data_IF_060155520239
#
_entry.id   IF_060155520239
#
_cell.length_a   1.000
_cell.length_b   1.000
_cell.length_c   1.000
_cell.angle_alpha   90.00
_cell.angle_beta   90.00
_cell.angle_gamma   90.00
#
_symmetry.space_group_name_H-M   'P 1'
#
loop_
_entity.id
_entity.type
_entity.pdbx_description
1 polymer ?
#
# COMPACT_ATOMS: atom_id res chain seq x y z
N UNK A 1 19.46 -13.26 -29.76
CA UNK A 1 18.08 -11.95 -29.94
C UNK A 1 18.22 -11.94 -28.72
N UNK A 2 18.18 -10.85 -27.80
CA UNK A 2 17.72 -10.18 -25.96
C UNK A 2 16.30 -10.57 -26.82
N UNK A 3 15.39 -10.65 -25.80
CA UNK A 3 13.84 -10.35 -25.94
C UNK A 3 13.62 -8.73 -25.02
N UNK A 4 13.10 -7.86 -25.54
CA UNK A 4 13.36 -6.53 -25.27
C UNK A 4 11.92 -7.14 -24.16
N UNK A 5 12.07 -8.12 -22.87
CA UNK A 5 11.35 -7.86 -21.88
C UNK A 5 10.05 -6.27 -21.65
N UNK A 6 9.35 -6.16 -22.14
CA UNK A 6 8.37 -5.20 -21.46
C UNK A 6 8.17 -4.65 -20.56
N UNK A 7 8.65 -3.76 -19.89
CA UNK A 7 8.42 -3.64 -18.17
C UNK A 7 7.18 -3.00 -17.95
N UNK A 8 6.69 -3.35 -17.00
CA UNK A 8 5.46 -2.62 -16.62
C UNK A 8 5.45 -1.65 -15.44
N UNK A 9 4.93 -0.01 -15.78
CA UNK A 9 5.92 0.93 -14.57
C UNK A 9 4.39 0.88 -13.92
N UNK A 10 4.92 0.80 -12.28
CA UNK A 10 3.73 0.94 -11.48
C UNK A 10 3.95 1.65 -10.57
N UNK A 11 3.21 3.33 -10.27
CA UNK A 11 3.26 4.42 -8.99
C UNK A 11 2.19 3.79 -7.73
N UNK A 12 2.87 3.72 -6.73
CA UNK A 12 2.29 3.31 -5.50
C UNK A 12 2.61 5.12 -4.66
N UNK A 13 1.61 5.21 -4.08
CA UNK A 13 1.77 6.51 -3.36
C UNK A 13 1.46 6.50 -1.96
N UNK A 14 1.46 6.55 -0.85
CA UNK A 14 1.39 6.85 0.48
C UNK A 14 1.22 8.16 0.63
N UNK A 15 0.41 7.89 1.96
CA UNK A 15 0.14 9.50 2.31
C UNK A 15 1.07 10.12 3.69
N UNK A 16 1.70 9.25 4.00
CA UNK A 16 3.16 9.51 5.07
C UNK A 16 4.16 8.82 4.55
N UNK A 17 5.25 8.53 5.70
CA UNK A 17 6.12 7.63 5.90
C UNK A 17 6.12 6.19 6.50
N UNK A 18 4.62 5.89 6.99
CA UNK A 18 4.92 4.88 7.46
C UNK A 18 3.84 4.16 6.40
N UNK A 19 3.09 4.53 5.92
CA UNK A 19 2.57 3.85 4.34
C UNK A 19 4.42 3.59 3.14
N UNK A 20 4.42 5.05 2.63
CA UNK A 20 5.42 4.62 2.11
C UNK A 20 6.47 3.72 2.32
N UNK A 21 6.93 3.46 3.70
CA UNK A 21 7.79 1.99 4.09
C UNK A 21 7.02 0.61 3.72
N UNK A 22 6.14 0.83 4.02
CA UNK A 22 5.22 -0.44 4.01
C UNK A 22 5.37 -0.84 2.49
N UNK A 23 4.90 0.14 2.02
CA UNK A 23 4.78 -0.01 0.47
C UNK A 23 5.78 -0.54 -0.12
N UNK A 24 6.97 0.15 0.36
CA UNK A 24 8.55 -0.20 -0.02
C UNK A 24 8.56 -1.39 0.24
N UNK A 25 8.33 -2.09 1.39
CA UNK A 25 8.54 -3.25 2.05
C UNK A 25 7.86 -4.52 1.18
N UNK A 26 6.53 -4.37 0.56
CA UNK A 26 5.70 -4.73 -0.65
C UNK A 26 6.18 -5.04 -1.60
N UNK A 27 6.84 -3.96 -2.14
CA UNK A 27 7.73 -4.25 -3.31
C UNK A 27 8.71 -4.58 -3.40
N UNK A 28 9.48 -4.63 -2.23
CA UNK A 28 10.65 -5.74 -2.02
C UNK A 28 10.34 -6.76 -2.23
N UNK A 29 9.50 -7.64 -1.97
CA UNK A 29 8.69 -9.05 -2.19
C UNK A 29 7.87 -9.28 -3.42
N UNK A 30 7.36 -8.59 -3.87
CA UNK A 30 6.20 -8.60 -4.98
C UNK A 30 7.09 -8.10 -6.82
N UNK A 31 7.92 -7.80 -6.20
CA UNK A 31 8.70 -6.88 -7.76
C UNK A 31 9.93 -7.19 -7.78
N UNK A 32 10.97 -8.27 -7.30
CA UNK A 32 11.94 -8.59 -7.25
C UNK A 32 12.84 -8.36 -8.83
N UNK A 33 14.20 -7.55 -8.60
CA UNK A 33 14.73 -7.48 -10.09
C UNK A 33 14.40 -8.57 -10.88
N UNK A 34 14.30 -8.63 -12.15
CA UNK A 34 14.03 -8.82 -13.59
C UNK A 34 12.36 -9.29 -13.71
N UNK A 35 11.84 -9.32 -12.45
CA UNK A 35 10.19 -9.28 -12.51
C UNK A 35 9.27 -8.70 -13.80
N UNK A 36 9.93 -7.80 -14.71
CA UNK A 36 9.55 -7.02 -15.67
C UNK A 36 8.46 -5.81 -14.52
N UNK A 37 8.25 -5.92 -13.49
CA UNK A 37 7.78 -4.75 -13.13
C UNK A 37 8.58 -3.70 -12.52
N UNK A 38 8.64 -2.56 -12.82
CA UNK A 38 9.34 -1.41 -12.02
C UNK A 38 8.24 -0.75 -11.42
N UNK A 39 8.71 -0.64 -10.17
CA UNK A 39 7.79 0.08 -9.07
C UNK A 39 8.23 1.45 -8.76
N UNK A 40 7.97 2.49 -8.66
CA UNK A 40 8.07 3.50 -7.66
C UNK A 40 7.32 4.13 -6.88
N UNK A 41 7.87 4.10 -5.36
CA UNK A 41 7.33 4.40 -4.46
C UNK A 41 7.55 5.91 -4.23
N UNK A 42 5.83 6.80 -4.12
CA UNK A 42 6.15 7.86 -3.67
C UNK A 42 5.58 8.69 -2.17
N UNK A 43 6.18 9.20 -1.35
CA UNK A 43 5.17 9.82 0.22
C UNK A 43 4.55 10.96 -0.52
N UNK A 44 3.41 11.38 -0.07
CA UNK A 44 3.08 12.21 -0.67
C UNK A 44 3.10 13.86 0.34
N UNK A 45 3.74 13.33 1.79
CA UNK A 45 3.71 14.22 2.95
C UNK A 45 2.37 14.85 2.73
N UNK A 46 1.26 14.70 2.77
CA UNK A 46 0.26 14.96 2.47
C UNK A 46 -0.71 14.49 4.05
N UNK A 47 -1.71 15.51 4.11
CA UNK A 47 -2.43 15.14 5.30
C UNK A 47 -3.93 15.27 4.80
N UNK A 48 -4.59 13.91 4.92
CA UNK A 48 -5.86 13.83 3.93
C UNK A 48 -5.66 13.05 2.46
N UNK A 49 -6.70 12.31 2.24
CA UNK A 49 -6.78 11.32 1.45
C UNK A 49 -7.13 12.22 -0.03
N UNK A 50 -7.67 13.26 0.19
CA UNK A 50 -7.46 14.75 -1.38
C UNK A 50 -6.37 14.78 -1.27
N UNK A 51 -5.72 15.39 -0.36
CA UNK A 51 -4.28 15.85 -1.02
C UNK A 51 -3.61 14.64 -1.91
N UNK A 52 -3.32 13.61 -0.79
CA UNK A 52 -2.56 12.26 -1.79
C UNK A 52 -3.40 12.11 -3.27
N UNK A 53 -4.30 11.83 -3.40
CA UNK A 53 -4.57 11.67 -4.80
C UNK A 53 -4.29 12.85 -5.71
N UNK A 54 -4.50 14.11 -5.25
CA UNK A 54 -3.59 15.02 -6.09
C UNK A 54 -2.56 15.11 -6.28
N UNK A 55 -1.46 14.75 -5.24
CA UNK A 55 -0.48 14.44 -5.55
C UNK A 55 -0.02 13.05 -6.59
N UNK A 56 -0.80 12.38 -6.72
CA UNK A 56 -0.42 10.75 -7.39
C UNK A 56 -0.70 11.38 -9.09
N UNK A 57 -1.99 12.46 -8.83
CA UNK A 57 -2.49 12.94 -10.05
C UNK A 57 -1.02 13.99 -10.84
N UNK A 58 -0.56 14.70 -10.17
CA UNK A 58 0.62 15.24 -10.46
C UNK A 58 1.82 14.68 -10.99
N UNK A 59 2.21 13.64 -10.23
CA UNK A 59 3.03 12.55 -10.53
C UNK A 59 2.86 12.17 -11.84
N UNK A 60 1.58 11.26 -12.04
CA UNK A 60 1.49 11.19 -13.77
C UNK A 60 1.04 11.99 -14.43
N UNK A 61 1.43 13.44 -14.34
CA UNK A 61 1.43 14.27 -15.28
C UNK A 61 2.60 14.36 -15.95
N UNK A 62 3.80 14.34 -15.59
CA UNK A 62 5.46 14.29 -15.01
C UNK A 62 5.84 13.17 -15.64
N UNK A 63 5.62 11.59 -15.46
CA UNK A 63 5.66 10.54 -15.77
C UNK A 63 4.63 9.97 -15.93
N UNK A 64 4.91 9.27 -17.16
CA UNK A 64 3.84 8.17 -17.36
C UNK A 64 3.86 6.92 -16.85
N UNK A 65 3.16 6.39 -16.02
CA UNK A 65 3.06 5.13 -15.78
C UNK A 65 1.40 4.26 -15.73
N UNK A 66 2.40 2.56 -16.17
CA UNK A 66 0.87 1.84 -16.96
C UNK A 66 0.14 1.84 -15.72
N UNK A 67 0.64 1.90 -14.48
CA UNK A 67 -0.79 1.93 -13.67
C UNK A 67 -0.41 2.65 -12.17
N UNK A 68 -1.71 3.10 -11.01
CA UNK A 68 -1.19 3.89 -10.10
C UNK A 68 -2.25 3.46 -8.93
N UNK A 69 -1.67 3.38 -7.93
CA UNK A 69 -2.49 2.91 -6.94
C UNK A 69 -2.22 4.21 -5.55
N UNK A 70 -3.18 4.38 -4.71
CA UNK A 70 -2.71 5.67 -3.57
C UNK A 70 -3.34 4.23 -2.55
N UNK A 71 -2.68 4.50 -1.45
CA UNK A 71 -3.04 4.45 -0.18
C UNK A 71 -3.12 5.25 1.13
N UNK A 72 -4.34 5.05 1.54
CA UNK A 72 -4.86 6.74 2.19
C UNK A 72 -5.07 6.26 3.34
N UNK A 73 -5.15 6.89 4.64
CA UNK A 73 -6.19 6.74 5.73
C UNK A 73 -7.88 7.10 5.91
N UNK A 74 -8.65 6.33 6.15
CA UNK A 74 -10.25 6.95 6.49
C UNK A 74 -10.41 7.46 7.70
N UNK A 75 -9.71 7.80 8.17
CA UNK A 75 -10.28 8.64 9.33
C UNK A 75 -9.68 10.27 9.24
N UNK A 76 -9.66 10.81 8.02
CA UNK A 76 -9.19 11.99 7.60
C UNK A 76 -10.28 12.41 6.83
N UNK A 77 -10.00 13.21 5.67
CA UNK A 77 -11.10 13.36 4.41
C UNK A 77 -11.68 12.55 3.43
N UNK A 78 -11.54 11.16 4.00
CA UNK A 78 -11.67 9.74 2.82
C UNK A 78 -13.34 9.63 2.91
N UNK A 79 -13.48 10.61 1.31
CA UNK A 79 -15.24 10.41 1.21
C UNK A 79 -15.45 9.90 -0.27
N UNK A 80 -16.47 9.79 -0.96
CA UNK A 80 -17.20 9.36 -2.02
C UNK A 80 -16.81 10.58 -2.95
N UNK A 81 -16.03 11.96 -2.97
CA UNK A 81 -15.97 12.92 -3.91
C UNK A 81 -14.41 12.61 -4.38
N UNK A 82 -13.75 11.79 -3.16
CA UNK A 82 -12.02 11.30 -3.49
C UNK A 82 -11.96 10.21 -4.19
N UNK A 83 -13.12 9.09 -4.09
CA UNK A 83 -13.43 8.05 -4.53
C UNK A 83 -13.42 8.24 -6.57
N UNK A 84 -14.21 9.21 -6.44
CA UNK A 84 -14.79 9.48 -7.67
C UNK A 84 -13.26 10.51 -8.54
N UNK A 85 -13.10 11.43 -7.99
CA UNK A 85 -11.54 11.70 -8.13
C UNK A 85 -10.65 11.36 -8.66
N UNK A 86 -10.18 9.87 -7.77
CA UNK A 86 -9.38 8.92 -8.20
C UNK A 86 -9.74 7.98 -9.09
N UNK A 87 -11.20 7.18 -9.39
CA UNK A 87 -11.60 7.00 -10.23
C UNK A 87 -11.21 7.34 -11.79
N UNK A 88 -11.84 8.99 -11.93
CA UNK A 88 -11.90 9.86 -13.29
C UNK A 88 -10.30 9.96 -13.45
N UNK A 89 -9.34 9.86 -12.66
CA UNK A 89 -8.10 9.73 -13.09
C UNK A 89 -7.44 7.88 -13.21
N UNK A 90 -8.38 7.36 -13.07
CA UNK A 90 -7.07 6.17 -13.34
C UNK A 90 -6.56 5.91 -12.77
N UNK A 91 -6.68 6.49 -11.11
CA UNK A 91 -6.10 5.63 -9.72
C UNK A 91 -7.16 4.47 -9.03
N UNK A 92 -5.92 3.41 -8.70
CA UNK A 92 -6.80 2.42 -7.80
C UNK A 92 -6.35 2.91 -6.14
N UNK A 93 -7.63 3.20 -5.30
CA UNK A 93 -7.72 3.93 -4.45
C UNK A 93 -7.84 2.59 -3.55
N UNK A 94 -7.21 2.40 -2.42
CA UNK A 94 -6.91 1.57 -1.64
C UNK A 94 -7.08 2.07 -0.57
N UNK A 95 -8.14 2.43 0.81
CA UNK A 95 -8.30 2.37 1.89
C UNK A 95 -7.88 1.42 3.07
N UNK A 96 -7.22 2.25 4.23
CA UNK A 96 -7.06 1.41 5.12
C UNK A 96 -7.66 1.85 6.31
N UNK A 97 -8.82 0.81 6.69
CA UNK A 97 -10.03 1.60 7.92
C UNK A 97 -9.10 1.25 9.15
N UNK A 98 -9.00 2.22 10.23
CA UNK A 98 -9.22 3.78 10.17
C UNK A 98 -7.74 4.49 9.80
N UNK A 99 -7.05 3.53 9.87
CA UNK A 99 -5.27 4.13 9.62
C UNK A 99 -4.72 2.97 9.18
N UNK A 100 -3.16 3.07 8.89
CA UNK A 100 -1.99 2.08 8.28
C UNK A 100 -1.91 0.81 9.39
N UNK A 101 -1.53 1.43 10.67
CA UNK A 101 -1.51 0.75 11.99
C UNK A 101 -2.64 0.23 12.33
N UNK A 102 -3.57 0.06 12.09
CA UNK A 102 -4.54 -0.85 12.31
C UNK A 102 -5.04 -1.64 11.48
N UNK A 103 -4.94 -1.11 9.87
CA UNK A 103 -5.03 -2.43 9.25
C UNK A 103 -3.56 -3.48 9.45
N UNK A 104 -2.50 -3.21 9.80
CA UNK A 104 -0.83 -3.80 9.79
C UNK A 104 -1.58 -5.17 11.39
N UNK A 105 -1.75 -4.45 12.60
CA UNK A 105 -2.62 -5.14 13.41
C UNK A 105 -3.42 -5.77 13.70
N UNK A 106 -4.32 -5.66 12.93
CA UNK A 106 -5.44 -6.87 12.14
C UNK A 106 -4.50 -8.05 11.59
N UNK A 107 -3.78 -7.49 10.83
CA UNK A 107 -3.25 -8.56 9.69
C UNK A 107 -2.05 -9.36 10.27
N UNK A 108 -2.09 -9.08 11.56
CA UNK A 108 -0.97 -9.88 12.60
C UNK A 108 -1.75 -10.62 13.73
N UNK A 109 -3.60 -10.57 13.62
CA UNK A 109 -4.13 -11.00 14.67
C UNK A 109 -4.69 -9.99 15.79
N UNK A 110 -3.94 -8.71 15.78
CA UNK A 110 -4.11 -8.28 16.98
C UNK A 110 -4.99 -7.59 16.62
N UNK A 111 -5.56 -7.00 17.91
CA UNK A 111 -7.05 -6.71 18.00
C UNK A 111 -6.82 -5.05 17.85
N UNK A 112 -7.23 -3.97 17.09
CA UNK A 112 -6.84 -2.41 17.42
C UNK A 112 -7.63 -1.85 18.32
N UNK A 113 -6.80 -0.96 19.07
CA UNK A 113 -7.13 -0.30 20.29
C UNK A 113 -7.28 1.05 19.85
N UNK A 114 -7.50 1.88 20.72
CA UNK A 114 -7.93 3.62 20.52
C UNK A 114 -7.28 4.47 19.74
N UNK A 115 -7.78 5.24 18.46
CA UNK A 115 -6.67 5.98 17.61
C UNK A 115 -5.33 6.53 18.12
N UNK A 116 -5.93 7.20 19.58
CA UNK A 116 -4.95 7.98 20.21
C UNK A 116 -3.86 6.74 20.45
N UNK A 117 -4.16 5.51 20.33
CA UNK A 117 -2.98 4.50 20.99
C UNK A 117 -2.37 3.83 19.82
N UNK A 118 -2.77 3.56 18.61
CA UNK A 118 -2.58 3.15 17.60
C UNK A 118 -0.74 2.88 17.41
N UNK A 119 -0.20 3.91 17.29
CA UNK A 119 1.09 4.34 16.94
C UNK A 119 1.73 3.46 17.54
N UNK A 120 1.67 3.58 19.14
CA UNK A 120 2.33 3.10 20.21
C UNK A 120 2.22 1.99 20.37
N UNK A 121 0.90 1.45 20.18
CA UNK A 121 0.15 -0.63 20.08
C UNK A 121 1.32 -0.64 18.92
N UNK A 122 1.01 -0.27 17.52
CA UNK A 122 2.27 -0.62 16.46
C UNK A 122 3.26 -1.06 16.24
N UNK A 123 4.43 0.15 17.14
CA UNK A 123 5.80 0.66 16.90
C UNK A 123 6.48 -1.14 17.77
N UNK A 124 6.12 -1.59 18.53
CA UNK A 124 6.68 -3.19 18.57
C UNK A 124 7.07 -4.34 17.39
N UNK A 125 6.16 -4.17 17.06
CA UNK A 125 6.09 -4.79 15.95
C UNK A 125 7.21 -4.51 14.71
N UNK A 126 7.44 -2.92 14.77
CA UNK A 126 8.34 -2.20 13.73
C UNK A 126 9.56 -2.49 14.06
N UNK A 127 10.33 -2.19 14.95
CA UNK A 127 11.79 -1.91 16.19
C UNK A 127 10.94 -0.65 16.38
N UNK A 128 10.02 -0.17 16.62
CA UNK A 128 10.27 0.89 16.95
C UNK A 128 10.35 1.85 15.70
N UNK A 129 10.47 2.06 15.01
CA UNK A 129 10.96 2.68 14.06
C UNK A 129 9.86 2.23 12.26
N UNK A 130 8.50 2.57 12.22
CA UNK A 130 7.75 2.62 10.81
C UNK A 130 7.89 2.92 9.96
N UNK A 131 8.94 3.74 10.11
CA UNK A 131 9.44 4.45 8.85
C UNK A 131 10.51 3.72 7.98
N UNK A 132 11.46 2.96 8.28
CA UNK A 132 12.07 1.93 7.86
C UNK A 132 11.33 0.36 7.47
N UNK A 133 11.56 0.14 5.82
CA UNK A 133 10.90 -0.96 5.55
C UNK A 133 11.75 -1.99 5.99
N UNK A 134 12.85 -2.22 6.21
CA UNK A 134 13.29 -3.33 6.70
C UNK A 134 12.67 -3.93 7.89
N UNK A 135 11.75 -3.13 8.62
CA UNK A 135 11.73 -3.48 9.77
C UNK A 135 10.20 -3.94 9.68
N UNK A 136 9.53 -4.30 8.64
CA UNK A 136 8.16 -5.15 8.83
C UNK A 136 8.30 -6.46 8.16
N UNK A 137 9.91 -6.90 7.55
CA UNK A 137 10.23 -8.31 7.47
C UNK A 137 9.54 -9.40 8.67
N UNK A 138 9.92 -9.08 9.45
CA UNK A 138 9.48 -10.09 11.00
C UNK A 138 8.11 -10.24 11.10
N UNK A 139 7.49 -9.48 11.18
CA UNK A 139 6.13 -9.50 11.10
C UNK A 139 4.81 -9.63 10.08
N UNK A 140 5.38 -8.66 8.84
CA UNK A 140 4.74 -8.94 7.61
C UNK A 140 5.22 -9.68 6.38
N UNK A 141 5.64 -10.28 6.47
CA UNK A 141 6.41 -11.32 5.29
C UNK A 141 5.55 -12.02 4.41
N UNK A 142 5.31 -12.18 3.36
CA UNK A 142 4.87 -12.54 2.43
C UNK A 142 3.59 -13.74 2.92
N UNK A 143 3.85 -14.41 3.29
CA UNK A 143 3.09 -15.68 3.89
C UNK A 143 1.62 -14.71 5.19
N UNK A 144 2.40 -14.02 5.92
CA UNK A 144 1.42 -13.22 6.92
C UNK A 144 0.27 -12.11 5.86
N UNK A 145 1.02 -11.57 4.80
CA UNK A 145 -0.10 -10.68 3.88
C UNK A 145 -0.85 -11.25 3.53
N UNK A 146 -0.43 -12.61 2.52
CA UNK A 146 -1.59 -13.33 1.81
C UNK A 146 -2.44 -14.18 3.01
N UNK A 147 -2.22 -14.24 4.09
CA UNK A 147 -3.32 -14.85 5.05
C UNK A 147 -4.10 -14.00 5.47
N UNK A 148 -3.60 -12.77 5.69
CA UNK A 148 -4.36 -11.51 6.24
C UNK A 148 -4.96 -10.50 4.85
N UNK A 149 -5.09 -11.35 3.81
CA UNK A 149 -5.35 -10.92 2.34
C UNK A 149 -7.15 -11.43 2.40
N UNK A 150 -7.27 -12.48 3.41
CA UNK A 150 -8.82 -13.56 3.19
C UNK A 150 -9.65 -12.53 3.61
N UNK A 151 -9.20 -12.01 4.78
CA UNK A 151 -9.96 -10.88 5.67
C UNK A 151 -9.67 -9.36 5.43
N UNK A 152 -8.69 -9.27 4.91
CA UNK A 152 -8.16 -7.40 4.96
C UNK A 152 -8.49 -7.47 3.49
N UNK A 153 -9.43 -6.90 2.73
CA UNK A 153 -9.57 -6.02 1.67
C UNK A 153 -8.32 -5.05 0.91
N UNK A 154 -7.82 -3.91 1.76
CA UNK A 154 -6.86 -3.22 1.41
C UNK A 154 -5.44 -4.19 1.17
N UNK A 155 -5.28 -5.59 2.01
CA UNK A 155 -4.04 -6.19 1.59
C UNK A 155 -4.23 -7.11 0.63
N UNK A 156 -5.47 -7.42 0.31
CA UNK A 156 -5.80 -8.01 -1.19
C UNK A 156 -5.70 -7.56 -2.33
N UNK A 157 -6.37 -6.52 -2.35
CA UNK A 157 -6.05 -5.43 -3.34
C UNK A 157 -4.64 -5.17 -3.28
N UNK A 158 -4.33 -4.48 -2.96
CA UNK A 158 -2.37 -4.21 -2.69
C UNK A 158 -1.54 -5.68 -3.46
N UNK A 159 -1.76 -6.90 -3.16
CA UNK A 159 -1.19 -7.86 -3.46
C UNK A 159 -1.46 -8.37 -4.87
N UNK A 160 -3.19 -8.32 -5.24
CA UNK A 160 -3.62 -8.39 -6.73
C UNK A 160 -2.84 -7.21 -7.61
N UNK A 161 -2.52 -5.76 -7.02
CA UNK A 161 -1.91 -4.88 -8.09
C UNK A 161 -0.62 -5.30 -8.80
N UNK A 162 0.03 -6.23 -7.76
CA UNK A 162 1.62 -6.95 -8.07
C UNK A 162 1.43 -8.49 -8.61
N UNK A 163 0.39 -8.70 -9.27
CA UNK A 163 -0.22 -10.17 -9.78
C UNK A 163 -0.22 -11.15 -8.90
N UNK A 164 0.10 -10.72 -8.00
CA UNK A 164 -0.06 -12.13 -6.55
C UNK A 164 -0.97 -12.87 -6.38
N UNK A 165 -1.00 -14.26 -6.64
CA UNK A 165 -1.67 -15.32 -7.24
C UNK A 165 -2.39 -15.34 -5.58
N UNK A 166 -3.51 -15.11 -5.32
CA UNK A 166 -4.05 -15.56 -3.83
C UNK A 166 -4.86 -16.85 -3.96
N UNK A 167 -4.52 -17.73 -3.30
CA UNK A 167 -5.04 -18.83 -3.79
C UNK A 167 -7.00 -18.65 -3.68
N UNK A 168 -7.62 -19.60 -4.98
CA UNK A 168 -8.87 -19.60 -4.75
C UNK A 168 -9.19 -20.32 -3.21
N UNK A 169 -10.28 -19.89 -2.57
CA UNK A 169 -11.21 -20.67 -1.77
C UNK A 169 -11.73 -21.68 -1.89
N UNK A 170 -10.87 -22.77 -1.61
CA UNK A 170 -11.33 -24.04 -2.25
C UNK A 170 -13.24 -23.92 -1.50
N UNK A 171 -13.74 -24.50 -2.33
CA UNK A 171 -15.33 -24.64 -1.81
C UNK A 171 -15.47 -26.28 -0.72
#
# INVERSE_FOLDING_TARGET
MSQRCIKRTLLLVGEGLHDAAFLTHVKHHCAPRGSGLVVTVKNAHGKGALKVVNFAIRQRKNIHYDACVVLVDTDTDYNKNVELLAKRNGIHLIASDPCIEALLLRSIGKRPGKASRLKAQFAPYVADDPTNSQNYEKYFGMEILKRASKTEVAIRELLMVFGVKLGSEGK
#
